data_IF_754198731260
#
_entry.id   IF_754198731260
#
_cell.length_a   1.000
_cell.length_b   1.000
_cell.length_c   1.000
_cell.angle_alpha   90.00
_cell.angle_beta   90.00
_cell.angle_gamma   90.00
#
_symmetry.space_group_name_H-M   'P 1'
#
loop_
_entity.id
_entity.type
_entity.pdbx_description
1 polymer ?
#
# COMPACT_ATOMS: atom_id res chain seq x y z
N UNK A 1 -12.24 -0.72 -8.94
CA UNK A 1 -13.63 -0.02 -8.28
C UNK A 1 -13.36 0.63 -6.75
N UNK A 2 -13.26 -0.05 -6.12
CA UNK A 2 -13.50 0.46 -4.55
C UNK A 2 -12.43 1.18 -4.18
N UNK A 3 -11.44 0.85 -4.20
CA UNK A 3 -10.32 1.73 -3.73
C UNK A 3 -10.98 2.76 -4.57
N UNK A 4 -10.70 3.40 -6.29
CA UNK A 4 -11.37 4.67 -6.42
C UNK A 4 -12.25 5.18 -6.30
N UNK A 5 -13.18 4.61 -5.23
CA UNK A 5 -14.47 5.10 -4.72
C UNK A 5 -14.09 5.56 -3.91
N UNK A 6 -13.54 4.74 -2.76
CA UNK A 6 -12.59 5.45 -1.53
C UNK A 6 -11.78 6.65 -1.68
N UNK A 7 -10.99 6.55 -2.85
CA UNK A 7 -10.15 7.73 -2.76
C UNK A 7 -11.11 9.05 -3.57
N UNK A 8 -11.98 8.97 -3.97
CA UNK A 8 -13.07 9.69 -4.21
C UNK A 8 -13.52 10.26 -3.10
N UNK A 9 -14.32 9.91 -2.34
CA UNK A 9 -14.94 10.06 -1.09
C UNK A 9 -14.33 10.87 -0.33
N UNK A 10 -12.76 10.22 0.14
CA UNK A 10 -12.33 11.05 0.86
C UNK A 10 -11.77 12.24 0.71
N UNK A 11 -11.49 12.67 -0.72
CA UNK A 11 -11.11 13.80 -1.32
C UNK A 11 -12.58 14.64 -1.00
N UNK A 12 -13.70 14.16 -1.47
CA UNK A 12 -15.03 15.65 -1.78
C UNK A 12 -14.90 15.38 -0.12
N UNK A 13 -14.94 14.64 0.85
CA UNK A 13 -15.21 14.88 2.81
C UNK A 13 -14.18 16.03 2.82
N UNK A 14 -12.95 15.90 2.30
CA UNK A 14 -11.38 16.62 2.86
C UNK A 14 -12.12 18.35 2.09
N UNK A 15 -12.86 18.23 1.21
CA UNK A 15 -12.93 19.27 0.18
C UNK A 15 -13.95 20.12 0.95
N UNK A 16 -15.27 19.30 1.45
CA UNK A 16 -16.09 19.79 1.77
C UNK A 16 -15.63 20.22 3.20
N UNK A 17 -14.76 19.67 4.64
CA UNK A 17 -14.58 20.16 5.80
C UNK A 17 -13.50 21.24 5.52
N UNK A 18 -12.85 21.62 4.31
CA UNK A 18 -12.03 22.69 4.39
C UNK A 18 -12.79 23.70 4.05
N UNK A 19 -13.88 23.76 3.78
CA UNK A 19 -14.94 24.64 2.94
C UNK A 19 -15.44 25.49 4.17
N UNK A 20 -15.49 24.60 5.25
CA UNK A 20 -16.41 24.54 6.50
C UNK A 20 -15.53 25.10 7.28
N UNK A 21 -13.98 25.51 7.13
CA UNK A 21 -13.00 25.73 8.02
C UNK A 21 -12.41 24.98 9.12
N UNK A 22 -13.14 23.15 8.41
CA UNK A 22 -12.74 22.08 9.71
C UNK A 22 -11.13 21.70 9.25
N UNK A 23 -10.48 21.22 9.73
CA UNK A 23 -9.12 20.30 9.65
C UNK A 23 -9.15 18.81 9.32
N UNK A 24 -10.58 18.55 10.45
CA UNK A 24 -10.33 17.08 10.74
C UNK A 24 -11.74 16.58 10.43
N UNK A 25 -11.76 15.21 9.39
CA UNK A 25 -12.70 14.13 9.31
C UNK A 25 -13.17 13.19 10.43
N UNK A 26 -14.06 13.13 10.67
CA UNK A 26 -14.60 12.08 11.76
C UNK A 26 -15.39 10.73 11.35
N UNK A 27 -14.82 9.85 11.43
CA UNK A 27 -15.70 8.62 10.70
C UNK A 27 -16.00 7.68 11.90
N UNK A 28 -17.15 6.95 11.84
CA UNK A 28 -18.00 5.99 12.86
C UNK A 28 -17.87 4.54 12.56
N UNK A 29 -16.18 4.31 12.30
CA UNK A 29 -15.41 2.52 12.48
C UNK A 29 -15.66 2.53 13.79
N UNK A 30 -16.56 1.18 13.68
CA UNK A 30 -16.66 0.54 15.30
C UNK A 30 -15.35 -0.60 15.30
N UNK A 31 -15.66 -1.33 16.17
CA UNK A 31 -14.59 -2.60 17.15
C UNK A 31 -15.11 -3.39 15.78
N UNK A 32 -16.48 -3.50 15.03
CA UNK A 32 -16.44 -4.97 14.41
C UNK A 32 -16.10 -4.32 12.75
N UNK A 33 -15.69 -3.31 12.67
CA UNK A 33 -14.64 -2.79 11.44
C UNK A 33 -13.52 -2.90 11.52
N UNK A 34 -13.12 -2.77 12.70
CA UNK A 34 -11.67 -3.23 13.07
C UNK A 34 -11.36 -4.87 12.83
N UNK A 35 -12.19 -4.96 13.73
CA UNK A 35 -11.87 -7.15 12.64
C UNK A 35 -12.09 -7.35 11.83
N UNK A 36 -13.05 -6.64 10.68
CA UNK A 36 -13.32 -7.35 9.57
C UNK A 36 -11.99 -6.64 9.02
N UNK A 37 -11.03 -5.49 8.79
CA UNK A 37 -10.10 -4.71 8.63
C UNK A 37 -9.01 -5.63 8.70
N UNK A 38 -9.02 -6.43 9.82
CA UNK A 38 -7.68 -7.31 10.54
C UNK A 38 -7.39 -8.43 9.49
N UNK A 39 -8.85 -9.16 9.63
CA UNK A 39 -9.32 -9.65 8.84
C UNK A 39 -8.59 -10.39 7.42
N UNK A 40 -9.56 -9.18 6.89
CA UNK A 40 -9.19 -8.96 5.15
C UNK A 40 -7.99 -8.87 5.12
N UNK A 41 -7.08 -8.13 5.71
CA UNK A 41 -5.47 -7.87 5.83
C UNK A 41 -4.59 -8.96 5.69
N UNK A 42 -5.35 -9.97 6.95
CA UNK A 42 -4.81 -11.45 7.07
C UNK A 42 -4.98 -11.99 5.98
N UNK A 43 -6.26 -12.21 5.50
CA UNK A 43 -6.29 -13.06 3.97
C UNK A 43 -5.98 -12.70 2.88
N UNK A 44 -4.79 -11.28 2.68
CA UNK A 44 -4.17 -10.89 1.84
C UNK A 44 -2.85 -11.01 2.23
N UNK A 45 -2.29 -11.81 2.95
CA UNK A 45 -1.01 -11.49 3.38
C UNK A 45 -0.47 -10.54 4.04
N UNK A 46 -1.13 -9.40 4.27
CA UNK A 46 -0.23 -8.25 4.55
C UNK A 46 0.49 -8.47 5.67
N UNK A 47 1.34 -7.56 5.38
CA UNK A 47 2.65 -7.37 6.74
C UNK A 47 2.24 -6.89 8.04
N UNK A 48 3.20 -7.10 9.03
CA UNK A 48 2.53 -6.55 10.33
C UNK A 48 1.77 -4.62 9.92
N UNK A 49 2.46 -3.81 9.86
CA UNK A 49 1.65 -2.20 9.32
C UNK A 49 0.23 -2.66 9.22
N UNK A 50 -0.18 -3.82 8.46
CA UNK A 50 -1.09 -3.99 7.59
C UNK A 50 -2.01 -5.01 8.80
N UNK A 51 -1.80 -5.64 9.37
CA UNK A 51 -2.16 -6.61 10.56
C UNK A 51 -2.48 -5.45 12.02
N UNK A 52 -1.99 -4.41 11.86
CA UNK A 52 -1.92 -3.41 12.87
C UNK A 52 -3.48 -2.78 12.92
N UNK A 53 -4.06 -3.02 11.74
CA UNK A 53 -5.60 -2.52 11.73
C UNK A 53 -5.91 -0.88 11.64
N UNK A 54 -6.52 -0.20 11.76
CA UNK A 54 -6.98 1.08 11.82
C UNK A 54 -5.98 1.67 13.19
N UNK A 55 -5.91 3.20 12.90
CA UNK A 55 -5.29 3.74 13.76
C UNK A 55 -6.74 4.88 14.47
N UNK A 56 -6.82 5.08 15.78
CA UNK A 56 -7.94 6.17 16.20
C UNK A 56 -7.56 7.34 15.56
N UNK A 57 -6.51 8.04 14.92
CA UNK A 57 -5.96 9.25 14.10
C UNK A 57 -5.19 8.47 13.08
N UNK A 58 -5.26 9.08 12.12
CA UNK A 58 -4.25 8.88 10.83
C UNK A 58 -4.44 10.04 10.16
N UNK A 59 -3.04 10.67 9.41
CA UNK A 59 -3.16 11.51 7.96
C UNK A 59 -4.59 11.47 7.53
N UNK A 60 -5.38 12.31 6.80
CA UNK A 60 -6.20 12.42 6.00
C UNK A 60 -5.40 11.59 4.63
N UNK A 61 -6.21 10.71 3.73
CA UNK A 61 -5.64 9.90 2.81
C UNK A 61 -5.84 10.75 1.57
N UNK A 62 -4.92 12.18 1.19
CA UNK A 62 -5.71 13.14 0.18
C UNK A 62 -5.09 14.10 0.08
N UNK A 63 -4.09 14.18 -0.94
CA UNK A 63 -3.06 15.35 -1.06
C UNK A 63 -2.42 15.70 -0.47
N UNK A 64 -1.05 15.64 -0.28
CA UNK A 64 0.03 16.46 0.63
C UNK A 64 0.17 17.85 1.18
N UNK A 65 -0.59 18.88 0.44
CA UNK A 65 -1.07 19.87 0.39
C UNK A 65 -2.08 20.22 2.09
N UNK A 66 -2.68 19.28 2.09
CA UNK A 66 -3.89 19.35 3.52
C UNK A 66 -3.71 18.81 4.54
N UNK A 67 -2.92 19.61 5.59
CA UNK A 67 -3.13 19.33 6.90
C UNK A 67 -4.07 18.54 7.57
N UNK A 68 -4.60 17.31 8.18
CA UNK A 68 -5.60 17.20 8.62
C UNK A 68 -5.29 15.23 9.39
N UNK A 69 -6.61 15.33 9.76
CA UNK A 69 -6.61 13.92 10.34
C UNK A 69 -8.22 13.18 10.42
N UNK A 70 -8.11 12.14 9.68
CA UNK A 70 -9.41 11.04 9.71
C UNK A 70 -9.09 10.56 11.53
N UNK A 71 -10.18 11.15 12.26
CA UNK A 71 -10.77 10.12 13.49
C UNK A 71 -11.44 9.53 13.26
N UNK A 72 -11.39 8.34 14.29
CA UNK A 72 -12.48 7.27 14.50
C UNK A 72 -12.62 7.00 16.40
N UNK A 73 -13.25 7.82 16.49
CA UNK A 73 -13.52 7.89 18.09
C UNK A 73 -14.30 6.56 18.63
N UNK A 74 -14.93 6.15 17.64
CA UNK A 74 -15.58 4.70 17.95
C UNK A 74 -15.10 3.24 17.46
N UNK A 75 -13.63 3.53 17.43
CA UNK A 75 -12.72 2.01 16.85
C UNK A 75 -12.85 1.54 18.43
N UNK A 76 -13.72 1.29 19.33
CA UNK A 76 -13.35 0.73 20.41
C UNK A 76 -14.67 0.03 21.05
N UNK A 77 -15.55 0.64 20.52
CA UNK A 77 -17.01 0.17 21.13
C UNK A 77 -17.71 -0.57 19.59
N UNK A 78 -18.59 -1.72 19.94
CA UNK A 78 -18.89 -2.77 19.00
C UNK A 78 -19.98 -1.93 18.48
N UNK A 79 -20.30 -2.68 17.18
CA UNK A 79 -21.92 -2.21 16.65
C UNK A 79 -23.41 -2.44 17.97
N UNK A 80 -23.19 -3.76 18.17
CA UNK A 80 -24.28 -3.95 19.15
C UNK A 80 -24.41 -2.98 20.02
N UNK A 81 -23.20 -2.20 20.84
CA UNK A 81 -23.37 -1.23 21.82
C UNK A 81 -23.79 -0.38 21.39
N UNK A 82 -23.48 0.49 19.97
CA UNK A 82 -24.06 1.54 19.50
C UNK A 82 -25.85 1.15 19.02
N UNK A 83 -26.26 0.20 18.79
CA UNK A 83 -27.39 -0.46 18.26
C UNK A 83 -28.14 -0.46 19.61
N UNK A 84 -27.78 -0.74 20.23
CA UNK A 84 -28.30 -0.52 22.22
C UNK A 84 -28.34 0.26 22.76
N UNK A 85 -27.86 1.67 22.62
CA UNK A 85 -27.81 2.87 22.56
C UNK A 85 -29.12 3.73 22.11
N UNK A 86 -29.11 3.22 20.91
CA UNK A 86 -29.85 4.51 19.95
C UNK A 86 -31.40 3.55 20.23
N UNK A 87 -31.52 2.40 20.36
CA UNK A 87 -32.62 1.81 21.17
C UNK A 87 -33.23 1.78 22.14
N UNK A 88 -32.26 2.08 23.45
CA UNK A 88 -32.55 3.16 24.71
C UNK A 88 -32.86 4.55 24.87
N UNK A 89 -32.30 5.02 23.68
CA UNK A 89 -32.89 6.34 23.56
C UNK A 89 -34.00 6.70 22.24
N UNK A 90 -34.65 5.86 21.99
CA UNK A 90 -35.47 5.83 21.38
C UNK A 90 -35.55 6.46 19.56
N UNK A 91 -34.27 6.43 19.74
CA UNK A 91 -33.97 6.98 18.04
C UNK A 91 -33.59 6.31 16.81
N UNK A 92 -34.48 6.16 15.82
CA UNK A 92 -34.65 5.45 14.87
C UNK A 92 -33.39 4.91 13.54
N UNK A 93 -32.62 4.17 13.70
CA UNK A 93 -31.32 3.90 12.63
C UNK A 93 -32.22 3.40 11.45
N UNK A 94 -31.33 3.57 10.34
CA UNK A 94 -30.53 2.76 9.11
C UNK A 94 -30.50 1.64 8.89
N UNK A 95 -31.01 0.32 8.79
CA UNK A 95 -29.82 -0.86 8.37
C UNK A 95 -30.21 -1.17 6.74
N UNK A 96 -28.98 -0.61 6.14
CA UNK A 96 -28.58 -0.86 4.70
C UNK A 96 -28.72 -2.24 3.90
N UNK A 97 -29.17 -2.51 3.35
CA UNK A 97 -29.50 -4.15 2.97
C UNK A 97 -27.76 -4.25 2.34
N UNK A 98 -27.53 -3.25 1.48
CA UNK A 98 -25.87 -3.67 0.67
C UNK A 98 -24.97 -4.22 2.05
N UNK A 99 -25.12 -3.63 2.86
CA UNK A 99 -24.12 -4.15 3.90
C UNK A 99 -24.16 -5.88 4.42
N UNK A 100 -24.67 -6.86 3.69
CA UNK A 100 -25.00 -8.31 3.29
C UNK A 100 -24.67 -8.50 2.56
N UNK A 101 -24.82 -7.65 1.26
CA UNK A 101 -24.72 -8.49 -0.17
C UNK A 101 -22.89 -9.42 -0.32
N UNK A 102 -23.31 -10.56 -0.87
CA UNK A 102 -22.22 -11.35 -0.85
C UNK A 102 -21.24 -11.19 -1.96
N UNK A 103 -21.23 -10.23 -2.64
CA UNK A 103 -20.74 -9.64 -3.70
C UNK A 103 -18.92 -9.10 -3.09
N UNK A 104 -19.62 -8.65 -1.68
CA UNK A 104 -18.38 -7.58 -0.83
C UNK A 104 -18.20 -8.49 -0.42
N UNK A 105 -16.74 -8.70 -0.60
CA UNK A 105 -15.83 -9.62 0.53
C UNK A 105 -15.89 -9.61 2.03
N UNK A 106 -16.37 -8.10 2.64
CA UNK A 106 -16.16 -7.70 3.89
C UNK A 106 -17.66 -8.10 4.45
N UNK A 107 -18.57 -8.02 3.29
CA UNK A 107 -20.32 -8.67 4.59
C UNK A 107 -20.09 -10.25 4.09
N UNK A 108 -19.39 -10.74 3.11
CA UNK A 108 -18.43 -12.30 3.86
C UNK A 108 -18.08 -12.79 4.65
N UNK A 109 -16.72 -12.25 5.50
CA UNK A 109 -15.87 -12.04 6.28
C UNK A 109 -16.67 -11.87 7.40
N UNK A 110 -17.62 -10.57 6.93
CA UNK A 110 -18.85 -10.43 8.39
C UNK A 110 -19.66 -11.91 8.84
N UNK A 111 -20.20 -12.20 7.99
CA UNK A 111 -20.95 -13.53 7.96
C UNK A 111 -20.39 -14.49 8.37
N UNK A 112 -18.60 -15.09 8.68
CA UNK A 112 -17.61 -15.92 9.16
C UNK A 112 -17.82 -16.30 10.79
N UNK A 113 -17.78 -14.07 10.91
CA UNK A 113 -17.42 -13.93 11.88
C UNK A 113 -17.86 -14.78 13.14
N UNK A 114 -19.52 -15.01 13.40
CA UNK A 114 -20.21 -16.10 14.62
C UNK A 114 -19.52 -16.89 14.75
N UNK A 115 -18.46 -17.90 13.36
CA UNK A 115 -17.88 -19.61 12.93
C UNK A 115 -16.65 -18.96 13.83
N UNK A 116 -15.70 -18.15 13.29
CA UNK A 116 -14.87 -17.60 13.90
C UNK A 116 -14.62 -17.53 15.32
N UNK A 117 -15.58 -16.76 15.78
CA UNK A 117 -15.81 -16.40 17.19
C UNK A 117 -15.71 -17.85 18.24
N UNK A 118 -16.36 -18.60 17.38
CA UNK A 118 -16.72 -19.97 18.51
C UNK A 118 -15.07 -20.82 18.40
N UNK A 119 -14.20 -20.41 17.32
CA UNK A 119 -12.89 -21.11 17.47
C UNK A 119 -11.47 -19.94 17.64
N UNK A 120 -12.57 -19.03 18.61
CA UNK A 120 -11.39 -18.55 19.50
C UNK A 120 -11.14 -16.98 18.70
N UNK A 121 -11.16 -16.73 17.65
CA UNK A 121 -11.03 -15.27 16.64
C UNK A 121 -12.37 -14.75 16.71
N UNK A 122 -12.80 -13.99 17.87
CA UNK A 122 -13.58 -12.88 18.25
C UNK A 122 -13.25 -11.54 18.05
N UNK A 123 -14.46 -11.17 17.95
CA UNK A 123 -13.73 -9.26 17.41
C UNK A 123 -13.17 -9.05 18.88
N UNK A 124 -13.61 -9.08 19.58
CA UNK A 124 -12.39 -8.56 20.79
C UNK A 124 -11.01 -9.07 20.63
N UNK A 125 -10.84 -10.49 20.29
CA UNK A 125 -9.36 -10.78 20.20
C UNK A 125 -8.47 -10.18 18.67
N UNK A 126 -9.35 -9.83 17.84
CA UNK A 126 -9.01 -9.88 16.40
C UNK A 126 -8.29 -8.35 17.08
N UNK A 127 -9.15 -7.23 17.52
CA UNK A 127 -8.98 -5.99 18.00
C UNK A 127 -7.55 -5.91 18.34
N UNK A 128 -7.83 -6.98 19.65
CA UNK A 128 -6.41 -7.18 20.96
C UNK A 128 -5.11 -7.22 20.03
N UNK A 129 -5.50 -8.05 19.17
CA UNK A 129 -4.46 -8.47 18.25
C UNK A 129 -3.61 -7.43 17.33
N UNK A 130 -4.34 -6.75 16.48
CA UNK A 130 -3.83 -5.58 16.01
C UNK A 130 -3.49 -4.74 16.80
N UNK A 131 -3.95 -4.19 17.73
CA UNK A 131 -3.16 -3.29 18.73
C UNK A 131 -1.75 -3.87 19.41
N UNK A 132 -1.53 -5.13 19.44
CA UNK A 132 -0.13 -6.12 19.60
C UNK A 132 0.84 -5.71 18.29
N UNK A 133 0.24 -5.95 17.19
CA UNK A 133 0.77 -5.60 16.17
C UNK A 133 1.13 -4.04 16.09
N UNK A 134 0.60 -3.00 16.15
CA UNK A 134 0.63 -1.53 15.99
C UNK A 134 2.00 -1.80 17.48
N UNK A 135 1.45 -2.08 18.39
CA UNK A 135 3.21 -1.52 19.67
C UNK A 135 3.94 -2.20 18.86
N UNK A 136 3.98 -3.08 18.41
CA UNK A 136 5.51 -3.92 17.76
C UNK A 136 6.04 -3.60 16.19
N UNK A 137 5.08 -2.73 15.51
CA UNK A 137 5.38 -2.20 14.80
C UNK A 137 6.05 -0.32 15.08
N UNK A 138 5.38 -0.01 16.20
CA UNK A 138 5.78 0.62 16.98
C UNK A 138 7.14 0.69 17.03
N UNK A 139 8.14 -0.29 17.72
CA UNK A 139 9.13 -0.68 17.60
C UNK A 139 10.41 -0.54 16.89
N UNK A 140 9.55 -1.05 16.05
CA UNK A 140 10.66 -1.24 14.77
C UNK A 140 10.55 -0.13 13.77
N UNK A 141 9.48 0.57 13.96
CA UNK A 141 9.75 1.82 13.01
C UNK A 141 10.68 2.90 13.92
N UNK A 142 10.88 2.77 15.54
CA UNK A 142 11.88 3.43 16.07
C UNK A 142 13.21 2.98 15.58
N UNK A 143 13.44 1.60 15.48
CA UNK A 143 14.65 0.80 15.16
C UNK A 143 15.00 1.28 13.74
N UNK A 144 13.68 1.38 12.52
CA UNK A 144 14.18 1.64 11.30
C UNK A 144 14.99 3.08 11.12
N UNK A 145 14.11 4.05 12.07
CA UNK A 145 14.71 5.61 12.47
C UNK A 145 15.97 5.93 12.72
N UNK A 146 17.10 5.14 13.29
CA UNK A 146 18.01 4.80 14.57
C UNK A 146 18.80 4.31 12.95
N UNK A 147 18.49 3.43 12.75
CA UNK A 147 19.23 2.76 11.30
C UNK A 147 19.42 3.56 10.20
N UNK A 148 18.80 4.14 9.75
CA UNK A 148 18.54 5.48 9.20
C UNK A 148 19.36 6.35 9.41
N UNK A 149 19.33 7.04 10.35
CA UNK A 149 19.99 8.11 10.89
C UNK A 149 21.76 7.67 11.30
N UNK A 150 22.07 6.34 11.10
CA UNK A 150 23.14 5.67 11.44
C UNK A 150 23.90 5.57 10.29
N UNK A 151 23.21 4.93 9.45
CA UNK A 151 23.59 4.78 7.72
C UNK A 151 23.60 5.54 7.15
N UNK A 152 23.03 6.83 6.98
CA UNK A 152 22.33 7.81 5.84
C UNK A 152 22.20 8.77 6.95
N UNK A 153 22.96 9.49 7.52
CA UNK A 153 22.89 10.90 8.51
C UNK A 153 22.70 12.21 7.87
N UNK A 154 22.62 12.32 6.67
CA UNK A 154 22.38 13.37 5.70
C UNK A 154 20.65 13.15 5.23
N UNK A 155 20.01 14.17 5.38
CA UNK A 155 18.95 14.19 4.46
C UNK A 155 18.49 13.49 2.86
N UNK A 156 18.48 12.50 2.98
CA UNK A 156 17.79 11.86 1.79
C UNK A 156 17.48 12.93 0.82
N UNK A 157 18.63 13.77 -0.17
CA UNK A 157 18.31 14.59 -1.66
C UNK A 157 16.97 14.30 -1.93
N UNK A 158 15.92 14.76 -2.71
CA UNK A 158 15.23 14.95 -3.63
C UNK A 158 15.42 14.03 -5.03
N UNK A 159 16.71 13.87 -5.79
CA UNK A 159 16.77 14.21 -6.63
C UNK A 159 18.73 12.98 -6.76
N UNK A 160 19.22 12.68 -5.23
CA UNK A 160 20.25 11.73 -5.09
C UNK A 160 19.84 10.22 -4.87
N UNK A 161 20.61 9.74 -5.14
CA UNK A 161 20.87 8.09 -4.40
C UNK A 161 20.67 8.32 -2.98
N UNK A 162 20.17 7.57 -2.77
CA UNK A 162 20.44 6.99 -1.07
C UNK A 162 21.53 5.93 -0.79
N UNK A 163 22.32 6.09 -0.47
CA UNK A 163 23.66 4.76 0.16
C UNK A 163 23.45 4.25 0.93
N UNK A 164 23.69 2.94 1.08
CA UNK A 164 24.23 2.32 2.89
C UNK A 164 25.50 1.66 2.39
N UNK A 165 26.12 1.79 3.49
CA UNK A 165 27.27 1.05 3.44
C UNK A 165 26.90 -0.93 3.68
N UNK A 166 27.15 -1.76 3.01
CA UNK A 166 26.79 -3.07 2.53
C UNK A 166 26.82 -4.01 3.83
N UNK A 167 28.00 -3.72 4.67
CA UNK A 167 28.19 -4.51 5.81
C UNK A 167 27.40 -3.81 6.75
N UNK A 168 27.60 -2.57 7.17
CA UNK A 168 26.71 -1.82 8.22
C UNK A 168 25.50 -2.27 7.78
N UNK A 169 24.91 -2.51 7.00
CA UNK A 169 22.96 -2.86 6.20
C UNK A 169 22.98 -4.37 6.34
N UNK A 170 23.90 -5.19 6.04
CA UNK A 170 24.10 -6.67 6.10
C UNK A 170 23.79 -7.27 8.09
N UNK A 171 24.06 -6.06 8.72
CA UNK A 171 23.86 -6.58 10.43
C UNK A 171 22.95 -6.05 10.89
N UNK A 172 21.80 -5.31 9.96
CA UNK A 172 20.59 -5.02 10.90
C UNK A 172 19.46 -6.00 10.80
N UNK A 173 19.18 -6.19 11.86
CA UNK A 173 17.60 -7.01 12.11
C UNK A 173 16.80 -6.95 10.22
N UNK A 174 16.36 -8.71 9.90
CA UNK A 174 15.71 -8.63 8.58
C UNK A 174 14.72 -7.43 8.51
N UNK A 175 13.94 -7.47 9.66
CA UNK A 175 12.82 -6.71 9.30
C UNK A 175 13.06 -5.11 9.12
N UNK A 176 13.80 -4.42 9.75
CA UNK A 176 14.58 -3.11 9.93
C UNK A 176 15.31 -3.18 8.63
N UNK A 177 16.03 -3.46 7.65
CA UNK A 177 16.95 -3.82 7.04
C UNK A 177 15.76 -3.74 5.28
N UNK A 178 15.07 -4.52 5.76
CA UNK A 178 13.64 -4.50 4.44
C UNK A 178 13.03 -3.28 4.58
N UNK A 179 12.97 -2.79 5.95
CA UNK A 179 11.84 -1.60 5.73
C UNK A 179 12.65 -0.28 5.29
N UNK A 180 13.59 -0.07 5.75
CA UNK A 180 15.31 0.92 5.16
C UNK A 180 14.98 0.65 3.68
N UNK A 181 15.54 -0.30 3.04
CA UNK A 181 15.39 -0.80 1.66
C UNK A 181 13.78 -0.05 1.11
N UNK A 182 12.86 -0.63 1.99
CA UNK A 182 11.91 -0.17 1.11
C UNK A 182 11.62 1.30 1.13
N UNK A 183 11.77 1.97 2.13
CA UNK A 183 11.62 3.76 2.23
C UNK A 183 12.68 4.00 1.36
N UNK A 184 13.70 3.42 1.12
CA UNK A 184 14.85 3.88 0.13
C UNK A 184 14.33 3.63 -1.55
N UNK A 185 13.91 2.67 -1.60
CA UNK A 185 12.93 2.60 -2.72
C UNK A 185 11.57 3.69 -3.66
N UNK A 186 11.01 4.06 -2.46
CA UNK A 186 9.78 4.85 -2.51
C UNK A 186 9.87 5.81 -2.28
N UNK A 187 11.26 6.47 -2.11
CA UNK A 187 11.43 7.96 -2.26
C UNK A 187 12.26 7.89 -3.38
N UNK A 188 13.37 7.35 -4.12
CA UNK A 188 13.65 7.67 -5.06
C UNK A 188 12.73 6.76 -6.72
N UNK A 189 11.57 5.90 -6.18
CA UNK A 189 11.40 5.51 -7.47
C UNK A 189 10.01 6.67 -8.11
N UNK A 190 9.96 5.82 -9.05
CA UNK A 190 8.60 6.58 -9.56
C UNK A 190 7.51 5.86 -10.27
N UNK A 191 6.82 4.76 -10.13
CA UNK A 191 6.25 3.67 -10.70
C UNK A 191 5.53 3.56 -9.76
N UNK A 192 5.27 4.24 -8.66
CA UNK A 192 3.66 3.99 -7.70
C UNK A 192 4.29 3.29 -6.09
N UNK A 193 3.36 2.44 -5.52
CA UNK A 193 3.70 1.86 -4.41
C UNK A 193 4.84 0.71 -4.32
N UNK A 194 5.69 0.59 -3.32
CA UNK A 194 6.46 -0.45 -3.13
C UNK A 194 5.89 -2.06 -3.04
N UNK A 195 5.72 -2.78 -3.20
CA UNK A 195 4.69 -4.54 -3.39
C UNK A 195 5.76 -5.21 -2.32
N UNK A 196 4.98 -5.05 -1.31
CA UNK A 196 5.93 -5.92 -0.11
C UNK A 196 6.80 -7.15 -0.58
N UNK A 197 5.54 -8.40 -1.48
CA UNK A 197 6.46 -9.53 -1.44
C UNK A 197 7.07 -9.30 -2.82
N UNK A 198 7.80 -8.36 -3.84
CA UNK A 198 8.48 -8.12 -4.66
C UNK A 198 9.31 -7.20 -3.70
N UNK A 199 9.24 -6.52 -2.48
CA UNK A 199 10.38 -5.84 -1.78
C UNK A 199 11.12 -7.34 -0.76
N UNK A 200 10.72 -8.13 -0.17
CA UNK A 200 10.90 -9.59 0.34
C UNK A 200 11.84 -10.39 -0.79
N UNK A 201 11.04 -10.63 -2.17
CA UNK A 201 12.06 -10.77 -3.30
C UNK A 201 13.23 -10.27 -3.30
N UNK A 202 13.92 -9.01 -3.80
CA UNK A 202 14.80 -8.14 -3.80
C UNK A 202 15.65 -8.52 -2.20
N UNK A 203 14.99 -8.53 -1.11
CA UNK A 203 16.30 -8.20 0.04
C UNK A 203 16.48 -9.92 0.07
N UNK A 204 16.21 -10.88 -0.02
CA UNK A 204 16.36 -12.16 -0.22
C UNK A 204 17.22 -12.58 -0.96
N UNK A 205 17.12 -11.69 -2.57
CA UNK A 205 17.54 -12.00 -3.48
C UNK A 205 19.57 -10.95 -3.05
N UNK A 206 19.46 -10.39 -2.58
CA UNK A 206 20.79 -9.00 -1.57
C UNK A 206 20.79 -10.34 -1.33
N UNK A 207 20.61 -10.66 0.02
CA UNK A 207 21.31 -11.40 1.30
C UNK A 207 21.75 -12.97 0.57
N UNK A 208 21.39 -13.42 -0.95
CA UNK A 208 22.10 -14.74 -1.43
C UNK A 208 23.10 -14.50 -2.53
N UNK A 209 23.33 -13.23 -2.78
CA UNK A 209 24.36 -12.96 -3.62
C UNK A 209 25.80 -12.38 -3.39
N UNK A 210 26.73 -13.05 -3.78
CA UNK A 210 28.02 -13.31 -3.41
C UNK A 210 28.61 -12.06 -3.80
N UNK A 211 28.62 -11.34 -4.88
CA UNK A 211 29.20 -10.24 -5.36
C UNK A 211 28.28 -9.37 -6.22
N UNK A 212 27.58 -9.02 -7.06
CA UNK A 212 26.69 -7.86 -7.80
C UNK A 212 25.54 -8.14 -7.70
N UNK A 213 24.40 -6.98 -7.60
CA UNK A 213 23.22 -7.30 -8.09
C UNK A 213 22.55 -6.22 -8.46
N UNK A 214 21.87 -6.00 -9.43
CA UNK A 214 21.22 -4.80 -10.32
C UNK A 214 19.98 -5.50 -10.62
N UNK A 215 18.70 -4.84 -9.60
CA UNK A 215 17.45 -4.57 -9.61
C UNK A 215 16.75 -3.69 -9.86
N UNK A 216 15.23 -3.83 -10.33
CA UNK A 216 14.45 -2.70 -10.35
C UNK A 216 13.33 -3.08 -9.78
N UNK A 217 12.67 -1.81 -8.83
CA UNK A 217 11.49 -1.77 -8.03
C UNK A 217 10.80 -0.54 -8.01
N UNK A 218 9.80 -0.80 -8.45
CA UNK A 218 8.67 0.63 -8.09
C UNK A 218 9.49 1.39 -8.75
N UNK A 219 10.24 1.71 -10.00
CA UNK A 219 11.03 2.85 -10.89
C UNK A 219 12.25 3.27 -10.30
N UNK A 220 12.64 2.77 -8.87
CA UNK A 220 13.87 2.89 -8.67
C UNK A 220 14.95 1.66 -8.79
N UNK A 221 16.14 1.86 -9.26
CA UNK A 221 16.96 0.86 -9.50
C UNK A 221 18.07 0.87 -8.26
N UNK A 222 17.99 -0.55 -7.85
CA UNK A 222 19.05 -1.27 -6.80
C UNK A 222 20.27 -1.43 -7.29
N UNK A 223 21.24 -0.78 -6.81
CA UNK A 223 22.32 -1.73 -6.78
C UNK A 223 23.09 -2.71 -5.41
N UNK A 224 23.82 -3.22 -5.64
CA UNK A 224 24.72 -4.35 -4.59
C UNK A 224 25.88 -4.26 -5.19
N UNK A 225 26.90 -4.02 -4.35
CA UNK A 225 28.32 -4.37 -4.46
C UNK A 225 28.77 -4.43 -2.94
N UNK A 226 30.23 -5.04 -2.94
CA UNK A 226 31.10 -5.06 -1.94
C UNK A 226 31.28 -4.09 -0.73
N UNK A 227 30.93 -2.84 -0.75
CA UNK A 227 31.21 -1.55 -0.14
C UNK A 227 29.57 -1.45 0.17
N UNK A 228 28.57 -1.14 -1.15
CA UNK A 228 27.89 -0.14 -1.40
C UNK A 228 26.45 -0.52 -1.64
N UNK A 229 25.08 -0.24 -1.27
CA UNK A 229 24.17 -0.33 -1.51
C UNK A 229 23.79 0.88 -1.99
N UNK A 230 23.51 0.93 -3.43
CA UNK A 230 23.02 2.67 -3.81
C UNK A 230 21.57 2.13 -4.36
N UNK A 231 20.50 3.06 -3.82
CA UNK A 231 19.00 2.96 -4.58
C UNK A 231 19.18 4.49 -5.20
N UNK A 232 18.40 4.11 -5.99
CA UNK A 232 18.73 5.48 -7.05
C UNK A 232 17.36 5.48 -8.28
N UNK A 233 16.95 6.34 -8.78
CA UNK A 233 15.82 6.57 -10.15
C UNK A 233 16.30 5.70 -11.34
N UNK A 234 15.59 5.02 -11.61
CA UNK A 234 15.56 3.85 -12.53
C UNK A 234 15.71 4.84 -13.75
N UNK A 235 16.86 4.62 -14.89
CA UNK A 235 16.64 5.07 -15.62
C UNK A 235 15.73 4.76 -17.00
N UNK A 236 14.99 5.94 -18.02
CA UNK A 236 13.68 5.57 -18.14
C UNK A 236 14.12 4.32 -19.36
N UNK A 237 12.60 3.62 -19.20
CA UNK A 237 12.76 2.49 -20.12
C UNK A 237 13.69 2.90 -21.56
N UNK A 238 13.97 2.30 -22.12
CA UNK A 238 14.14 2.67 -23.76
C UNK A 238 12.94 2.19 -24.42
N UNK A 239 11.98 3.03 -24.77
CA UNK A 239 10.96 2.28 -25.74
C UNK A 239 11.94 1.85 -26.54
N UNK A 240 11.24 0.48 -27.27
CA UNK A 240 11.17 -0.05 -28.31
C UNK A 240 10.56 0.65 -29.60
N UNK A 241 11.58 1.52 -30.20
CA UNK A 241 11.08 2.09 -31.49
C UNK A 241 10.55 0.92 -32.37
N UNK A 242 9.49 0.77 -32.40
CA UNK A 242 9.21 -0.30 -33.49
C UNK A 242 9.69 -0.03 -35.11
N UNK A 243 11.07 -0.57 -35.38
CA UNK A 243 11.73 -0.55 -36.72
C UNK A 243 10.21 -1.07 -37.95
N UNK A 244 9.56 0.44 -38.16
CA UNK A 244 8.64 0.28 -39.09
C UNK A 244 9.48 0.47 -40.34
N UNK A 245 10.36 -0.84 -40.90
CA UNK A 245 11.08 -1.04 -41.93
C UNK A 245 10.01 -0.82 -43.13
N UNK A 246 9.66 0.87 -43.80
CA UNK A 246 8.94 1.20 -45.20
C UNK A 246 10.12 0.46 -45.97
N UNK A 247 9.68 -0.74 -46.44
CA UNK A 247 10.08 -1.47 -47.60
C UNK A 247 9.08 -1.31 -48.98
N UNK A 248 9.94 0.14 -49.41
CA UNK A 248 9.29 0.55 -50.29
C UNK A 248 10.03 -0.50 -51.55
N UNK A 249 8.77 -1.43 -52.27
CA UNK A 249 8.72 -2.27 -53.23
C UNK A 249 8.51 -1.43 -54.59
N UNK A 250 9.14 -1.12 -55.10
CA UNK A 250 9.14 -0.57 -56.67
C UNK A 250 8.52 -1.37 -57.18
N UNK A 251 6.97 -1.33 -57.89
CA UNK A 251 6.06 -1.65 -58.76
C UNK A 251 6.39 -1.40 -59.98
N UNK A 252 7.07 -2.53 -60.89
CA UNK A 252 7.31 -3.01 -62.36
C UNK A 252 5.85 -2.61 -63.20
N UNK A 253 5.49 -1.89 -63.79
CA UNK A 253 3.97 -2.02 -65.41
C UNK A 253 4.10 -3.46 -65.45
N UNK A 254 2.67 -3.91 -65.42
CA UNK A 254 2.81 -5.36 -66.47
C UNK A 254 2.18 -4.82 -67.72
N UNK A 255 2.32 -5.45 -68.50
CA UNK A 255 2.30 -5.02 -70.12
C UNK A 255 0.81 -5.39 -70.49
N UNK A 256 0.25 -4.72 -71.17
CA UNK A 256 -1.42 -5.16 -71.76
C UNK A 256 -1.29 -5.81 -72.80
N UNK A 257 -1.73 -7.36 -72.74
CA UNK A 257 -2.16 -7.63 -73.53
C UNK A 257 -4.06 -8.01 -74.08
N UNK A 258 -3.84 -7.10 -75.14
CA UNK A 258 -5.34 -7.24 -75.81
C UNK A 258 -5.62 -8.71 -76.38
N UNK A 259 -6.42 -9.36 -76.31
CA UNK A 259 -7.02 -10.34 -77.02
C UNK A 259 -8.36 -10.21 -77.41
N UNK A 260 -8.52 -10.45 -78.90
CA UNK A 260 -10.19 -10.26 -79.59
C UNK A 260 -11.00 -11.01 -79.58
N UNK A 261 -12.47 -11.04 -79.32
CA UNK A 261 -13.52 -11.94 -79.98
C UNK A 261 -13.66 -13.31 -79.20
N UNK A 262 -14.68 -13.73 -79.00
CA UNK A 262 -15.81 -13.80 -79.40
C UNK A 262 -17.46 -13.60 -78.85
#
# INVERSE_FOLDING_TARGET
MQEAARVARYRLLAEVAASAGYAHILTAHTLDDQAETVLFRLARGSGLIGLAGMAHASPLPVGADRMGFLLRPLLQISKARLVATLRAAGIAYSDDPSNRDPRFTRARLRALMPDLAREGLSVHGLSRFAARMRRADATIEFAVAAARDALAPEPWSEHGPVRFDTARFASLPAEVALRLLGRAVAWTGSEGPVELAKLESLYVAMRQTATRLRRTLAGALVTLDADWIVVERAPARRSSARWGGSGSRSAMPKHRKRTFTK
#
